data_IF_475441052191
#
_entry.id   IF_475441052191
#
_cell.length_a   1.000
_cell.length_b   1.000
_cell.length_c   1.000
_cell.angle_alpha   90.00
_cell.angle_beta   90.00
_cell.angle_gamma   90.00
#
_symmetry.space_group_name_H-M   'P 1'
#
loop_
_entity.id
_entity.type
_entity.pdbx_description
1 polymer ?
#
# COMPACT_ATOMS: atom_id res chain seq x y z
N UNK A 1 36.23 19.97 -16.43
CA UNK A 1 35.87 19.62 -17.61
C UNK A 1 33.97 20.02 -18.09
N UNK A 2 33.71 20.18 -19.46
CA UNK A 2 32.76 20.90 -19.29
C UNK A 2 31.80 20.39 -19.30
N UNK A 3 30.27 21.30 -18.44
CA UNK A 3 28.87 20.27 -18.91
C UNK A 3 28.57 20.81 -20.10
N UNK A 4 28.82 19.71 -20.72
CA UNK A 4 28.12 19.61 -22.52
C UNK A 4 26.59 19.57 -22.39
N UNK A 5 26.32 21.03 -22.50
CA UNK A 5 24.57 20.97 -22.83
C UNK A 5 24.44 21.15 -24.34
N UNK A 6 23.49 20.45 -24.80
CA UNK A 6 22.84 19.30 -24.14
C UNK A 6 23.69 18.05 -24.42
N UNK A 7 23.37 17.06 -23.39
CA UNK A 7 24.20 16.09 -23.03
C UNK A 7 24.26 15.08 -24.44
N UNK A 8 24.80 14.65 -24.94
CA UNK A 8 25.72 13.52 -26.27
C UNK A 8 24.62 12.50 -26.42
N UNK A 9 24.05 11.51 -27.16
CA UNK A 9 22.96 10.79 -27.36
C UNK A 9 23.32 9.47 -26.26
N UNK A 10 24.66 8.85 -26.39
CA UNK A 10 25.16 8.45 -24.97
C UNK A 10 24.40 8.61 -23.53
N UNK A 11 24.99 9.72 -23.15
CA UNK A 11 24.79 10.33 -21.71
C UNK A 11 23.23 10.67 -21.67
N UNK A 12 21.93 10.81 -22.74
CA UNK A 12 20.84 11.05 -23.00
C UNK A 12 20.19 10.00 -22.69
N UNK A 13 20.79 8.30 -23.22
CA UNK A 13 19.94 7.00 -23.27
C UNK A 13 20.58 6.39 -21.94
N UNK A 14 22.17 7.04 -21.64
CA UNK A 14 21.73 6.39 -20.04
C UNK A 14 21.18 7.01 -19.01
N UNK A 15 21.20 8.40 -18.86
CA UNK A 15 20.39 9.43 -18.15
C UNK A 15 18.69 8.97 -18.01
N UNK A 16 18.25 8.32 -19.16
CA UNK A 16 16.99 7.89 -19.56
C UNK A 16 16.72 6.29 -18.81
N UNK A 17 18.21 5.81 -18.99
CA UNK A 17 18.38 4.50 -18.20
C UNK A 17 18.17 4.38 -16.81
N UNK A 18 18.58 5.20 -16.45
CA UNK A 18 18.89 5.49 -14.71
C UNK A 18 17.62 6.15 -14.00
N UNK A 19 16.63 6.45 -15.02
CA UNK A 19 15.64 7.08 -15.06
C UNK A 19 13.89 6.00 -14.85
N UNK A 20 14.74 4.89 -14.94
CA UNK A 20 13.76 3.55 -15.34
C UNK A 20 12.75 4.24 -16.50
N UNK A 21 12.85 3.74 -17.34
CA UNK A 21 11.96 3.64 -18.87
C UNK A 21 10.43 3.24 -18.55
N UNK A 22 9.51 3.73 -17.48
CA UNK A 22 8.31 3.20 -17.50
C UNK A 22 7.54 4.63 -16.78
N UNK A 23 6.47 5.27 -16.96
CA UNK A 23 5.67 5.99 -16.29
C UNK A 23 6.13 6.54 -15.34
N UNK A 24 6.35 5.87 -14.16
CA UNK A 24 6.39 5.90 -13.23
C UNK A 24 7.69 6.45 -12.18
N UNK A 25 8.92 6.52 -13.64
CA UNK A 25 10.40 6.61 -12.89
C UNK A 25 11.34 5.70 -12.13
N UNK A 26 10.61 4.69 -12.01
CA UNK A 26 11.06 3.96 -11.03
C UNK A 26 11.79 2.48 -12.18
N UNK A 27 13.09 2.33 -11.12
CA UNK A 27 14.30 1.19 -11.19
C UNK A 27 13.23 -0.26 -10.25
N UNK A 28 13.39 -1.42 -10.26
CA UNK A 28 13.27 -2.85 -9.82
C UNK A 28 14.14 -2.77 -8.76
N UNK A 29 15.15 -1.50 -8.32
CA UNK A 29 15.80 -1.80 -7.10
C UNK A 29 14.83 -0.45 -6.24
N UNK A 30 14.84 0.49 -6.71
CA UNK A 30 13.78 1.19 -6.26
C UNK A 30 12.71 0.87 -5.16
N UNK A 31 11.85 -0.38 -6.06
CA UNK A 31 11.33 -0.76 -5.66
C UNK A 31 11.32 -1.84 -4.42
N UNK A 32 12.63 -2.66 -4.73
CA UNK A 32 13.13 -3.33 -3.40
C UNK A 32 13.60 -2.80 -2.43
N UNK A 33 13.95 -1.87 -2.60
CA UNK A 33 14.21 -0.42 -1.59
C UNK A 33 12.80 -0.28 -0.56
N UNK A 34 12.26 0.26 -1.57
CA UNK A 34 10.62 0.91 -0.70
C UNK A 34 10.29 -0.22 0.45
N UNK A 35 10.19 -1.39 -0.82
CA UNK A 35 9.80 -2.61 -0.23
C UNK A 35 10.49 -3.29 1.40
N UNK A 36 11.60 -3.26 1.41
CA UNK A 36 12.55 -3.06 2.49
C UNK A 36 12.10 -2.02 3.79
N UNK A 37 12.09 -0.93 3.23
CA UNK A 37 12.04 0.44 4.16
C UNK A 37 10.54 0.04 4.72
N UNK A 38 9.68 -0.51 4.00
CA UNK A 38 7.68 -0.45 4.19
C UNK A 38 8.02 -1.73 5.55
N UNK A 39 8.57 -2.65 4.94
CA UNK A 39 8.90 -4.21 6.12
C UNK A 39 9.24 -3.36 7.28
N UNK A 40 10.66 -2.57 7.54
CA UNK A 40 11.04 -2.48 8.66
C UNK A 40 10.04 -1.12 9.51
N UNK A 41 9.30 -0.71 8.85
CA UNK A 41 8.91 1.01 9.37
C UNK A 41 7.43 0.67 9.55
N UNK A 42 6.68 -0.27 8.95
CA UNK A 42 5.03 -0.30 8.69
C UNK A 42 4.29 -0.39 10.05
N UNK A 43 5.02 -1.37 10.84
CA UNK A 43 4.81 -0.96 12.57
C UNK A 43 4.46 0.34 13.05
N UNK A 44 5.17 1.42 12.42
CA UNK A 44 4.85 2.67 13.17
C UNK A 44 3.69 3.10 12.64
N UNK A 45 2.83 2.69 11.74
CA UNK A 45 1.51 2.77 11.59
C UNK A 45 0.61 2.23 11.73
N UNK A 46 -0.57 2.44 11.96
CA UNK A 46 -1.94 1.62 11.87
C UNK A 46 -1.94 0.40 10.25
N UNK A 47 -1.46 0.69 9.75
CA UNK A 47 -2.10 0.17 8.48
C UNK A 47 -1.05 0.51 7.40
N UNK A 48 -1.18 -0.40 5.93
CA UNK A 48 -0.14 -0.08 5.57
C UNK A 48 -0.69 1.05 4.19
N UNK A 49 -2.11 1.27 4.52
CA UNK A 49 -2.57 2.19 3.72
C UNK A 49 -2.48 3.84 4.43
N UNK A 50 -2.05 3.88 5.71
CA UNK A 50 -1.59 4.92 6.41
C UNK A 50 0.17 5.44 5.92
N UNK A 51 0.72 4.14 5.55
CA UNK A 51 2.55 4.95 5.46
C UNK A 51 2.31 5.85 4.69
N UNK A 52 3.18 6.26 4.13
CA UNK A 52 3.72 7.39 3.23
C UNK A 52 4.31 7.06 2.00
N UNK A 53 3.44 6.21 1.84
CA UNK A 53 3.75 5.40 0.05
C UNK A 53 4.53 7.10 -0.90
N UNK A 54 5.63 6.71 -1.33
CA UNK A 54 5.98 7.87 -2.16
C UNK A 54 5.31 8.16 -3.99
N UNK A 55 4.91 7.12 -3.91
CA UNK A 55 3.75 6.90 -5.24
C UNK A 55 2.52 5.98 -4.93
N UNK A 56 1.97 5.80 -5.45
CA UNK A 56 0.48 5.00 -5.26
C UNK A 56 1.15 3.69 -5.94
N UNK A 57 1.48 3.26 -6.61
CA UNK A 57 2.14 2.47 -7.73
C UNK A 57 2.41 1.35 -6.64
N UNK A 58 3.48 1.85 -5.88
CA UNK A 58 4.20 1.10 -5.18
C UNK A 58 3.31 0.38 -3.82
N UNK A 59 2.86 1.24 -3.11
CA UNK A 59 1.57 0.77 -1.92
C UNK A 59 0.68 -0.74 -3.05
N UNK A 60 0.32 -0.64 -4.06
CA UNK A 60 0.02 -1.94 -4.88
C UNK A 60 0.79 -2.94 -5.12
N UNK A 61 1.82 -2.53 -6.04
CA UNK A 61 3.47 -3.63 -5.82
C UNK A 61 3.52 -4.20 -4.38
N UNK A 62 4.28 -3.51 -3.55
CA UNK A 62 4.49 -4.12 -1.97
C UNK A 62 3.74 -4.91 -1.71
N UNK A 63 2.34 -4.83 -1.40
CA UNK A 63 1.53 -5.37 -0.72
C UNK A 63 1.14 -6.34 -1.82
N UNK A 64 1.20 -6.93 -2.79
CA UNK A 64 1.03 -8.27 -4.00
C UNK A 64 3.06 -8.92 -3.99
N UNK A 65 3.58 -8.31 -3.70
CA UNK A 65 4.99 -8.89 -3.34
C UNK A 65 4.85 -9.38 -1.76
N UNK A 66 4.19 -8.76 -0.73
CA UNK A 66 4.40 -9.42 0.45
C UNK A 66 3.69 -10.77 0.41
N UNK A 67 2.33 -10.38 -0.06
CA UNK A 67 1.26 -11.73 -0.02
C UNK A 67 2.03 -13.03 -1.04
N UNK A 68 2.53 -12.97 -2.17
CA UNK A 68 2.65 -13.38 -3.16
C UNK A 68 4.13 -13.93 -2.62
N UNK A 69 4.99 -13.33 -1.92
CA UNK A 69 6.42 -13.63 -1.08
C UNK A 69 6.13 -14.49 -0.20
N UNK A 70 5.00 -14.89 0.55
CA UNK A 70 4.80 -15.77 1.93
C UNK A 70 4.10 -16.42 1.33
N UNK A 71 3.35 -16.53 0.60
CA UNK A 71 2.39 -18.16 -0.18
C UNK A 71 3.45 -18.85 -0.87
N UNK A 72 4.81 -18.21 -1.42
CA UNK A 72 5.02 -18.88 -2.26
C UNK A 72 6.73 -19.37 -1.84
N UNK A 73 6.91 -18.67 -0.81
CA UNK A 73 8.11 -18.74 0.11
C UNK A 73 9.14 -18.08 -0.89
N UNK A 74 9.35 -17.34 -1.43
CA UNK A 74 9.94 -17.02 -2.34
C UNK A 74 11.56 -16.41 -1.87
N UNK A 75 12.38 -16.79 -2.69
CA UNK A 75 14.05 -16.26 -2.29
C UNK A 75 13.82 -14.44 -2.52
N UNK A 76 15.35 -13.68 -2.35
CA UNK A 76 15.25 -12.65 -2.72
C UNK A 76 15.20 -12.42 -4.88
N UNK A 77 15.81 -12.84 -5.09
CA UNK A 77 15.73 -12.94 -6.54
C UNK A 77 14.73 -13.45 -7.29
N UNK A 78 13.77 -13.84 -7.01
CA UNK A 78 12.55 -14.47 -6.82
C UNK A 78 11.56 -13.22 -6.75
N UNK A 79 11.62 -12.63 -5.63
CA UNK A 79 10.81 -11.44 -5.08
C UNK A 79 11.41 -9.89 -6.20
N UNK A 80 12.66 -10.33 -6.49
CA UNK A 80 12.82 -8.79 -7.44
C UNK A 80 12.50 -9.48 -8.82
N UNK A 81 12.61 -10.31 -9.25
CA UNK A 81 11.76 -11.00 -10.66
C UNK A 81 10.29 -10.82 -10.80
N UNK A 82 9.45 -10.90 -9.57
CA UNK A 82 8.31 -10.46 -9.43
C UNK A 82 8.19 -9.19 -9.36
N UNK A 83 8.50 -8.34 -8.71
CA UNK A 83 8.92 -6.38 -8.41
C UNK A 83 8.92 -6.20 -9.98
N UNK A 84 9.63 -7.12 -10.71
CA UNK A 84 9.85 -6.52 -12.42
C UNK A 84 8.59 -6.73 -13.30
N UNK A 85 8.00 -7.74 -12.66
CA UNK A 85 6.59 -8.58 -13.69
C UNK A 85 5.67 -7.22 -13.11
N UNK A 86 5.68 -6.90 -11.67
CA UNK A 86 4.67 -6.21 -11.36
C UNK A 86 4.93 -4.43 -12.11
N UNK A 87 5.68 -3.92 -12.42
CA UNK A 87 6.34 -2.49 -12.38
C UNK A 87 6.18 -2.96 -13.99
N UNK A 88 6.29 -3.65 -14.55
CA UNK A 88 5.96 -4.29 -16.12
C UNK A 88 4.05 -3.65 -16.51
N UNK A 89 3.93 -4.66 -15.42
CA UNK A 89 2.41 -4.91 -15.49
C UNK A 89 1.54 -3.65 -15.09
N UNK A 90 2.05 -2.84 -14.39
CA UNK A 90 1.75 -1.13 -14.21
C UNK A 90 1.50 -0.58 -14.94
N UNK A 91 3.05 -0.47 -15.90
CA UNK A 91 3.22 0.24 -16.72
C UNK A 91 2.32 0.30 -18.15
N UNK A 92 2.39 -1.00 -18.14
CA UNK A 92 1.27 -1.35 -19.52
C UNK A 92 -0.44 -0.58 -18.80
N UNK A 93 -0.34 -1.22 -17.39
CA UNK A 93 -1.85 -0.58 -17.25
C UNK A 93 -2.02 0.85 -17.77
N UNK A 94 -0.98 1.47 -17.17
CA UNK A 94 -0.78 2.88 -17.75
C UNK A 94 -0.68 3.83 -19.17
N UNK A 95 -0.30 2.94 -19.66
CA UNK A 95 -0.16 2.80 -21.18
C UNK A 95 -1.34 2.40 -21.88
N UNK A 96 -2.02 1.77 -21.22
CA UNK A 96 -3.25 1.67 -21.70
C UNK A 96 -4.84 2.35 -21.43
N UNK A 97 -4.39 4.06 -20.72
CA UNK A 97 -5.09 4.62 -20.54
C UNK A 97 -5.44 4.70 -18.83
N UNK A 98 -5.25 3.22 -18.22
CA UNK A 98 -6.24 3.30 -17.33
C UNK A 98 -5.32 4.07 -15.77
N UNK A 99 -5.59 4.87 -15.27
CA UNK A 99 -5.33 5.31 -13.84
C UNK A 99 -4.51 4.25 -12.89
N UNK A 100 -3.15 4.59 -12.11
CA UNK A 100 -3.38 3.72 -10.83
C UNK A 100 -3.95 3.87 -9.25
N UNK A 101 -5.11 3.32 -8.89
CA UNK A 101 -6.30 3.66 -8.11
C UNK A 101 -5.28 4.44 -6.90
N UNK A 102 -5.64 5.27 -6.08
CA UNK A 102 -4.83 5.45 -4.75
C UNK A 102 -5.59 4.71 -3.88
N UNK A 103 -4.41 5.03 -3.01
CA UNK A 103 -4.39 4.42 -1.68
C UNK A 103 -5.94 5.08 -1.07
N UNK A 104 -6.70 3.89 -0.60
CA UNK A 104 -7.52 4.09 -0.30
C UNK A 104 -7.41 4.09 1.47
N UNK A 105 -7.41 5.43 2.17
CA UNK A 105 -7.46 5.36 3.97
C UNK A 105 -8.82 4.89 3.78
N UNK A 106 -8.87 3.98 4.94
CA UNK A 106 -10.21 3.60 5.56
C UNK A 106 -11.02 4.28 6.35
N UNK A 107 -12.00 5.29 5.78
CA UNK A 107 -12.54 6.26 6.72
C UNK A 107 -13.17 5.95 7.59
N UNK A 108 -13.37 6.30 8.99
CA UNK A 108 -13.74 5.65 10.18
C UNK A 108 -15.24 5.31 9.62
N UNK A 109 -15.35 4.42 9.91
CA UNK A 109 -16.83 3.61 9.79
C UNK A 109 -17.65 4.29 10.41
N UNK A 110 -19.47 4.57 10.24
CA UNK A 110 -20.07 5.46 10.38
C UNK A 110 -20.34 4.83 12.12
N UNK A 111 -20.20 5.53 12.71
CA UNK A 111 -20.48 5.04 14.47
C UNK A 111 -21.84 5.23 14.39
N UNK A 112 -22.68 4.39 13.89
CA UNK A 112 -24.19 3.63 14.00
C UNK A 112 -23.86 4.13 15.92
N UNK A 113 -24.67 4.79 16.63
CA UNK A 113 -25.18 4.64 18.14
C UNK A 113 -25.47 3.25 17.91
N UNK A 114 -24.58 2.53 19.24
CA UNK A 114 -25.25 0.93 19.84
C UNK A 114 -26.20 1.32 20.36
N UNK A 115 -27.60 0.92 19.35
CA UNK A 115 -28.95 0.40 20.74
C UNK A 115 -28.49 -0.20 22.12
N UNK A 116 -29.33 -0.23 22.97
CA UNK A 116 -28.51 -0.77 24.40
C UNK A 116 -28.57 -2.22 24.19
N UNK A 117 -27.07 -2.68 24.58
CA UNK A 117 -26.70 -3.95 24.19
C UNK A 117 -27.54 -4.74 24.59
N UNK A 118 -27.47 -6.62 24.27
CA UNK A 118 -28.70 -7.74 25.03
C UNK A 118 -28.28 -7.20 26.96
N UNK A 119 -27.30 -6.91 27.56
CA UNK A 119 -27.12 -6.70 28.93
C UNK A 119 -27.74 -5.88 29.47
N UNK A 120 -27.97 -4.57 28.94
CA UNK A 120 -28.35 -3.36 29.30
C UNK A 120 -30.01 -3.48 29.38
N UNK A 121 -30.13 -4.24 27.88
CA UNK A 121 -32.00 -4.19 28.45
C UNK A 121 -32.37 -5.37 29.58
N UNK A 122 -31.59 -6.37 29.78
CA UNK A 122 -31.62 -7.07 30.83
C UNK A 122 -31.54 -6.51 32.54
N UNK A 123 -30.91 -5.71 32.22
CA UNK A 123 -30.28 -4.74 33.50
C UNK A 123 -31.65 -3.26 33.67
N UNK A 124 -32.18 -2.92 32.25
CA UNK A 124 -33.40 -2.08 32.61
C UNK A 124 -34.58 -3.13 32.90
N UNK A 125 -34.74 -4.25 32.23
CA UNK A 125 -35.42 -4.68 33.32
C UNK A 125 -36.03 -5.35 34.57
N UNK A 126 -34.24 -6.18 34.92
CA UNK A 126 -34.18 -6.24 36.26
C UNK A 126 -34.89 -4.96 37.09
N UNK A 127 -33.97 -3.40 36.72
CA UNK A 127 -34.30 -2.39 37.87
C UNK A 127 -35.70 -1.91 37.58
N UNK A 128 -36.59 -2.03 36.46
CA UNK A 128 -37.86 -2.13 35.95
C UNK A 128 -38.84 -2.90 37.40
N UNK A 129 -38.24 -3.96 37.31
CA UNK A 129 -39.22 -5.23 38.17
C UNK A 129 -38.81 -4.94 39.73
N UNK A 130 -37.91 -4.58 40.53
CA UNK A 130 -36.98 -3.75 41.19
C UNK A 130 -37.60 -2.86 41.70
N UNK A 131 -38.29 -1.71 41.17
CA UNK A 131 -38.83 -0.41 41.45
C UNK A 131 -40.32 -0.75 41.32
N UNK A 132 -40.99 -2.06 40.63
CA UNK A 132 -42.04 -2.56 40.60
C UNK A 132 -42.50 -3.23 42.34
N UNK A 133 -41.54 -3.64 42.81
CA UNK A 133 -41.63 -4.58 44.22
C UNK A 133 -41.83 -5.97 43.38
N UNK A 134 -42.02 -6.10 42.69
CA UNK A 134 -41.93 -7.58 42.14
C UNK A 134 -40.95 -8.76 42.12
N UNK A 135 -39.59 -7.84 42.80
CA UNK A 135 -38.06 -8.34 43.74
C UNK A 135 -37.42 -7.62 44.51
#
# INVERSE_FOLDING_TARGET
AGETWPPDLAEFVALISESGANPFGLTVDAVMEEYRRWRNESWRYDGSDKYPWPQPVLYHICLEMRTRGIERQMTQGELKRLAERQLTKWAKHVGNGMSVPPVRRQLEGAKHPQGPTPIERLKQEYERRKAAGFI
#
